data_IF_592576787654
#
_entry.id   IF_592576787654
#
_cell.length_a   1.000
_cell.length_b   1.000
_cell.length_c   1.000
_cell.angle_alpha   90.00
_cell.angle_beta   90.00
_cell.angle_gamma   90.00
#
_symmetry.space_group_name_H-M   'P 1'
#
loop_
_entity.id
_entity.type
_entity.pdbx_description
1 polymer ?
#
# COMPACT_ATOMS: atom_id res chain seq x y z
N UNK A 1 18.20 -29.81 -34.80
CA UNK A 1 17.76 -29.93 -33.25
C UNK A 1 17.27 -29.16 -32.75
N UNK A 2 16.23 -28.31 -32.82
CA UNK A 2 15.85 -26.49 -32.75
C UNK A 2 15.48 -26.96 -30.78
N UNK A 3 16.52 -26.50 -29.75
CA UNK A 3 15.86 -26.30 -28.86
C UNK A 3 14.80 -25.49 -28.43
N UNK A 4 13.29 -26.32 -28.54
CA UNK A 4 12.17 -25.22 -27.90
C UNK A 4 12.20 -24.84 -26.21
N UNK A 5 13.04 -23.48 -26.59
CA UNK A 5 12.73 -23.17 -24.89
C UNK A 5 11.40 -22.23 -24.86
N UNK A 6 10.58 -23.02 -24.27
CA UNK A 6 9.27 -22.18 -23.63
C UNK A 6 9.66 -20.96 -23.06
N UNK A 7 8.33 -20.03 -23.81
CA UNK A 7 8.54 -18.88 -23.47
C UNK A 7 8.44 -18.68 -22.01
N UNK A 8 9.25 -17.61 -21.24
CA UNK A 8 9.30 -17.60 -20.46
C UNK A 8 7.63 -16.97 -19.65
N UNK A 9 7.16 -17.62 -19.10
CA UNK A 9 5.61 -16.92 -18.84
C UNK A 9 4.94 -15.70 -17.58
N UNK A 10 6.39 -15.38 -17.18
CA UNK A 10 6.82 -13.95 -16.66
C UNK A 10 7.25 -13.33 -17.11
N UNK A 11 7.26 -13.30 -18.64
CA UNK A 11 7.90 -11.93 -19.38
C UNK A 11 6.94 -10.83 -19.12
N UNK A 12 5.84 -11.15 -19.55
CA UNK A 12 4.51 -10.04 -19.49
C UNK A 12 4.18 -9.38 -17.86
N UNK A 13 5.00 -9.55 -16.84
CA UNK A 13 4.94 -9.21 -15.34
C UNK A 13 6.43 -8.53 -15.05
N UNK A 14 7.18 -8.24 -16.21
CA UNK A 14 8.36 -7.84 -15.75
C UNK A 14 8.51 -5.95 -15.85
N UNK A 15 7.73 -5.48 -16.28
CA UNK A 15 7.37 -3.96 -16.34
C UNK A 15 6.64 -3.99 -14.56
N UNK A 16 5.69 -5.28 -14.54
CA UNK A 16 4.17 -4.86 -13.25
C UNK A 16 5.26 -4.99 -12.09
N UNK A 17 6.17 -6.28 -11.81
CA UNK A 17 6.41 -7.01 -10.55
C UNK A 17 7.03 -5.94 -10.29
N UNK A 18 8.32 -4.72 -10.62
CA UNK A 18 8.92 -3.75 -10.02
C UNK A 18 7.59 -2.45 -8.92
N UNK A 19 6.58 -2.10 -10.52
CA UNK A 19 5.56 -1.37 -9.74
C UNK A 19 4.68 -1.85 -8.92
N UNK A 20 4.60 -2.96 -8.85
CA UNK A 20 3.76 -3.80 -7.62
C UNK A 20 4.19 -3.51 -6.39
N UNK A 21 5.68 -4.20 -6.45
CA UNK A 21 6.59 -4.11 -5.29
C UNK A 21 6.87 -2.63 -4.69
N UNK A 22 6.73 -1.58 -5.57
CA UNK A 22 6.92 -0.30 -4.86
C UNK A 22 5.56 -0.38 -4.15
N UNK A 23 4.60 0.19 -4.80
CA UNK A 23 3.44 0.27 -4.30
C UNK A 23 2.78 -0.15 -3.07
N UNK A 24 3.24 -1.95 -3.31
CA UNK A 24 3.36 -2.46 -1.49
C UNK A 24 4.42 -2.21 -0.90
N UNK A 25 5.34 -1.51 -1.21
CA UNK A 25 6.50 -0.94 -0.27
C UNK A 25 6.03 0.38 0.59
N UNK A 26 5.19 0.78 -0.46
CA UNK A 26 4.73 2.31 0.57
C UNK A 26 3.58 2.08 0.93
N UNK A 27 2.89 0.60 0.63
CA UNK A 27 1.77 0.42 1.51
C UNK A 27 2.08 -0.08 3.13
N UNK A 28 3.03 -1.07 3.11
CA UNK A 28 4.13 -1.15 4.35
C UNK A 28 4.35 0.34 4.65
N UNK A 29 4.93 0.97 4.38
CA UNK A 29 5.74 2.09 4.97
C UNK A 29 4.18 3.01 5.64
N UNK A 30 3.32 3.76 4.38
CA UNK A 30 2.04 3.79 5.27
C UNK A 30 1.50 3.33 6.27
N UNK A 31 1.11 1.96 6.50
CA UNK A 31 0.67 1.09 7.64
C UNK A 31 1.66 1.45 8.76
N UNK A 32 2.91 0.76 9.30
CA UNK A 32 4.06 1.33 9.92
C UNK A 32 3.88 3.06 10.61
N UNK A 33 3.93 3.65 9.93
CA UNK A 33 3.73 4.88 10.34
C UNK A 33 2.37 5.21 10.97
N UNK A 34 1.08 5.10 10.29
CA UNK A 34 0.30 5.19 11.00
C UNK A 34 0.28 4.24 12.75
N UNK A 35 0.68 3.01 12.49
CA UNK A 35 0.82 2.19 13.65
C UNK A 35 1.23 3.31 14.96
N UNK A 36 2.12 3.58 13.97
CA UNK A 36 3.91 4.18 15.20
C UNK A 36 2.81 5.69 15.52
N UNK A 37 1.94 6.50 14.97
CA UNK A 37 1.65 7.70 15.03
C UNK A 37 0.03 7.38 16.09
N UNK A 38 -0.37 6.54 15.48
CA UNK A 38 -1.20 5.92 16.75
C UNK A 38 -1.02 4.86 18.03
N UNK A 39 0.33 5.15 18.34
CA UNK A 39 0.92 4.48 19.33
C UNK A 39 1.67 5.41 20.29
N UNK A 40 1.78 7.18 19.55
CA UNK A 40 2.62 7.89 20.69
C UNK A 40 1.31 8.91 20.89
N UNK A 41 0.11 8.34 20.64
CA UNK A 41 -1.31 9.37 21.40
C UNK A 41 -1.45 9.91 22.43
N UNK A 42 -0.72 9.61 23.82
CA UNK A 42 -1.02 9.40 24.89
C UNK A 42 0.55 10.92 24.68
N UNK A 43 1.37 11.12 24.31
CA UNK A 43 2.27 11.91 24.24
C UNK A 43 1.96 12.82 23.46
N UNK A 44 1.35 12.53 22.39
CA UNK A 44 1.16 14.11 21.43
C UNK A 44 0.03 14.88 21.22
N UNK A 45 -0.71 14.28 22.51
CA UNK A 45 -2.06 15.53 22.51
C UNK A 45 -2.43 15.85 21.71
N UNK A 46 -2.78 14.50 20.51
CA UNK A 46 -3.50 14.57 19.51
C UNK A 46 -4.61 14.67 19.61
N UNK A 47 -5.32 15.77 19.03
CA UNK A 47 -7.26 15.96 19.10
C UNK A 47 -7.97 14.65 18.22
N UNK A 48 -9.17 14.25 19.42
CA UNK A 48 -9.75 13.58 19.33
C UNK A 48 -10.47 13.27 17.73
N UNK A 49 -10.49 14.27 16.70
CA UNK A 49 -10.73 13.91 15.99
C UNK A 49 -9.46 13.97 14.52
N UNK A 50 -8.18 14.04 15.21
CA UNK A 50 -6.97 13.92 14.10
C UNK A 50 -6.88 12.42 14.49
N UNK A 51 -7.40 11.91 16.17
CA UNK A 51 -6.65 9.98 16.12
C UNK A 51 -7.68 9.40 15.61
N UNK A 52 -9.26 10.04 15.04
CA UNK A 52 -10.37 9.57 14.48
C UNK A 52 -9.90 8.98 13.12
N UNK A 53 -9.52 10.42 12.53
CA UNK A 53 -8.74 10.02 10.97
C UNK A 53 -7.66 9.72 10.88
N UNK A 54 -6.83 9.35 11.69
CA UNK A 54 -5.86 8.71 11.58
C UNK A 54 -5.97 7.07 11.74
N UNK A 55 -7.20 6.64 12.69
CA UNK A 55 -7.43 5.44 12.90
C UNK A 55 -8.22 4.70 11.82
N UNK A 56 -9.09 6.15 11.39
CA UNK A 56 -9.73 5.29 10.02
C UNK A 56 -8.96 5.28 8.51
N UNK A 57 -7.57 5.84 8.49
CA UNK A 57 -6.64 5.74 7.15
C UNK A 57 -6.11 4.13 7.64
N UNK A 58 -5.79 4.05 8.57
CA UNK A 58 -5.48 2.33 9.48
C UNK A 58 -6.21 1.73 8.91
N UNK A 59 -7.49 1.91 9.32
CA UNK A 59 -8.57 0.78 8.88
C UNK A 59 -8.91 0.97 7.44
N UNK A 60 -8.72 2.02 6.77
CA UNK A 60 -9.13 1.64 5.32
C UNK A 60 -8.11 1.04 4.46
N UNK A 61 -6.84 1.44 5.01
CA UNK A 61 -5.33 0.63 4.42
C UNK A 61 -5.35 -1.55 4.89
N UNK A 62 -6.00 -1.57 5.92
CA UNK A 62 -6.37 -2.85 6.26
C UNK A 62 -7.41 -3.58 5.09
N UNK A 63 -8.42 -2.91 5.16
CA UNK A 63 -9.25 -3.32 4.36
C UNK A 63 -9.02 -3.88 3.19
N UNK A 64 -8.21 -2.71 2.50
CA UNK A 64 -7.78 -2.90 1.14
C UNK A 64 -6.85 -4.14 0.80
N UNK A 65 -6.01 -4.05 1.89
CA UNK A 65 -4.89 -4.76 2.18
C UNK A 65 -5.66 -6.50 1.79
N UNK A 66 -6.62 -6.85 2.88
CA UNK A 66 -7.55 -7.82 2.73
C UNK A 66 -8.01 -8.04 1.86
N UNK A 67 -9.00 -7.32 1.46
CA UNK A 67 -9.47 -7.58 -0.02
C UNK A 67 -8.65 -7.80 -1.54
N UNK A 68 -7.30 -7.07 -1.48
CA UNK A 68 -6.58 -7.67 -2.65
C UNK A 68 -6.07 -8.96 -2.52
N UNK A 69 -6.12 -9.50 -1.14
CA UNK A 69 -5.12 -10.88 -0.83
C UNK A 69 -6.45 -11.79 -1.01
N UNK A 70 -7.87 -11.38 -0.83
CA UNK A 70 -8.87 -12.35 -1.41
C UNK A 70 -9.20 -12.43 -2.68
N UNK A 71 -8.50 -11.52 -3.22
CA UNK A 71 -8.81 -11.45 -4.95
C UNK A 71 -7.34 -12.06 -5.61
N UNK A 72 -6.54 -12.29 -4.92
CA UNK A 72 -5.29 -13.16 -5.52
C UNK A 72 -6.00 -14.51 -5.35
N UNK A 73 -5.44 -15.05 -7.27
CA UNK A 73 -5.70 -16.38 -7.50
C UNK A 73 -5.35 -17.33 -5.78
N UNK A 74 -5.80 -18.58 -6.00
CA UNK A 74 -5.07 -19.25 -5.30
C UNK A 74 -3.84 -20.22 -5.87
N UNK A 75 -3.12 -20.28 -4.69
CA UNK A 75 -1.52 -20.39 -4.81
C UNK A 75 -1.73 -21.92 -5.65
N UNK A 76 -2.37 -22.93 -5.92
CA UNK A 76 -2.80 -23.65 -7.00
C UNK A 76 -2.78 -23.53 -8.58
N UNK A 77 -3.42 -22.23 -8.91
CA UNK A 77 -3.43 -21.64 -10.07
C UNK A 77 -2.17 -21.37 -10.47
N UNK A 78 -1.60 -22.43 -11.66
CA UNK A 78 -0.84 -21.65 -12.65
C UNK A 78 -1.20 -20.49 -13.57
N UNK A 79 -0.09 -19.62 -12.95
CA UNK A 79 -0.28 -18.24 -13.69
C UNK A 79 -0.25 -18.11 -15.35
N UNK A 80 0.28 -20.03 -15.76
CA UNK A 80 0.79 -20.01 -17.52
C UNK A 80 -0.88 -20.39 -18.10
N UNK A 81 -1.81 -20.83 -17.51
CA UNK A 81 -3.30 -21.39 -18.48
C UNK A 81 -3.90 -19.93 -19.17
N UNK A 82 -4.00 -18.46 -18.54
CA UNK A 82 -4.30 -17.39 -18.48
C UNK A 82 -3.55 -16.07 -18.86
N UNK A 83 -2.98 -15.91 -19.44
CA UNK A 83 -2.16 -14.42 -19.82
C UNK A 83 -2.62 -13.18 -19.51
N UNK A 84 -3.46 -12.48 -20.19
CA UNK A 84 -4.38 -11.66 -20.50
C UNK A 84 -5.44 -11.20 -19.02
N UNK A 85 -6.25 -12.60 -18.87
CA UNK A 85 -7.02 -11.82 -17.22
C UNK A 85 -6.13 -12.06 -16.12
N UNK A 86 -4.96 -12.35 -15.83
CA UNK A 86 -4.02 -12.70 -15.00
C UNK A 86 -3.12 -11.30 -15.22
N UNK A 87 -2.77 -10.62 -16.03
CA UNK A 87 -1.72 -9.39 -15.95
C UNK A 87 -3.30 -7.87 -15.83
N UNK A 88 -4.45 -8.09 -16.53
CA UNK A 88 -5.42 -7.42 -15.98
C UNK A 88 -5.59 -7.12 -14.42
N UNK A 89 -5.99 -8.20 -13.60
CA UNK A 89 -6.10 -8.05 -12.66
C UNK A 89 -4.64 -7.93 -11.70
N UNK A 90 -3.85 -7.92 -12.04
CA UNK A 90 -2.13 -7.51 -11.39
C UNK A 90 -2.32 -6.03 -11.57
N UNK A 91 -2.54 -5.53 -12.79
CA UNK A 91 -2.49 -3.99 -13.25
C UNK A 91 -3.45 -3.47 -12.14
N UNK A 92 -4.91 -3.96 -12.09
CA UNK A 92 -5.77 -3.28 -11.21
C UNK A 92 -5.78 -3.00 -9.80
N UNK A 93 -4.50 -4.66 -9.32
CA UNK A 93 -3.94 -4.43 -8.00
C UNK A 93 -2.85 -3.54 -7.98
N UNK A 94 -2.28 -3.53 -8.70
CA UNK A 94 -1.38 -2.25 -8.82
C UNK A 94 -1.63 -0.49 -8.43
N UNK A 95 -3.10 -0.37 -9.49
CA UNK A 95 -3.97 0.68 -9.20
C UNK A 95 -4.52 0.81 -7.83
N UNK A 96 -5.28 -0.42 -7.18
CA UNK A 96 -5.67 -0.23 -6.10
C UNK A 96 -4.57 0.19 -5.14
N UNK A 97 -3.23 -0.34 -4.88
CA UNK A 97 -2.13 0.33 -4.36
C UNK A 97 -2.36 1.53 -4.49
N UNK A 98 -1.64 1.63 -5.70
CA UNK A 98 -1.25 3.42 -5.68
C UNK A 98 -2.25 4.68 -5.45
N UNK A 99 -3.48 4.14 -5.67
CA UNK A 99 -4.81 4.84 -5.03
C UNK A 99 -4.64 4.87 -3.59
N UNK A 100 -4.97 4.08 -3.13
CA UNK A 100 -4.75 4.17 -1.47
C UNK A 100 -3.26 4.61 -0.99
N UNK A 101 -2.19 4.58 -1.54
CA UNK A 101 -1.53 5.06 -1.13
C UNK A 101 -1.43 6.69 -1.41
N UNK A 102 -1.82 7.51 -2.56
CA UNK A 102 -2.35 8.73 -2.52
C UNK A 102 -3.45 8.98 -1.71
N UNK A 103 -4.15 8.51 -1.71
CA UNK A 103 -5.50 8.77 -0.84
C UNK A 103 -4.88 9.21 0.95
N UNK A 104 -4.04 8.12 0.99
CA UNK A 104 -3.10 7.97 2.60
C UNK A 104 -2.41 9.40 2.91
N UNK A 105 -1.23 9.74 1.53
CA UNK A 105 -0.51 10.25 1.71
C UNK A 105 -1.71 12.28 1.73
N UNK A 106 -2.09 12.22 0.79
CA UNK A 106 -3.10 13.15 0.51
C UNK A 106 -3.41 13.52 2.11
N UNK A 107 -4.60 12.30 2.79
CA UNK A 107 -5.52 12.77 3.73
C UNK A 107 -3.98 12.87 5.27
N UNK A 108 -3.07 12.69 4.69
CA UNK A 108 -2.02 12.91 6.17
C UNK A 108 -1.50 14.31 6.18
N UNK A 109 -1.12 14.21 4.79
CA UNK A 109 -1.24 16.00 4.60
C UNK A 109 -1.94 17.10 5.02
N UNK A 110 -2.84 16.84 5.04
CA UNK A 110 -3.88 17.33 5.16
C UNK A 110 -4.53 17.87 6.79
N UNK A 111 -3.87 16.42 7.40
CA UNK A 111 -3.70 16.39 8.66
C UNK A 111 -2.83 17.11 9.63
N UNK A 112 -1.52 16.93 8.70
CA UNK A 112 -0.73 17.49 9.43
C UNK A 112 -0.66 19.28 9.22
N UNK A 113 -1.51 19.23 8.49
CA UNK A 113 -1.72 20.91 8.22
C UNK A 113 -2.69 21.53 8.98
N UNK A 114 -3.47 20.70 9.25
CA UNK A 114 -4.85 21.41 10.24
C UNK A 114 -4.46 21.07 11.92
N UNK A 115 -2.97 20.37 12.25
CA UNK A 115 -2.68 19.91 13.47
C UNK A 115 -1.22 20.48 13.48
N UNK A 116 -0.43 21.37 13.90
CA UNK A 116 1.07 21.65 13.92
C UNK A 116 2.07 21.00 15.18
N UNK A 117 0.79 20.72 16.23
CA UNK A 117 1.84 19.83 17.01
C UNK A 117 2.30 18.87 16.58
N UNK A 118 1.27 18.01 15.59
CA UNK A 118 0.93 16.77 15.27
C UNK A 118 2.69 16.88 14.41
N UNK A 119 2.26 17.91 13.31
CA UNK A 119 3.75 18.37 12.25
C UNK A 119 5.14 18.43 12.78
N UNK A 120 5.14 18.94 14.36
CA UNK A 120 6.47 19.30 14.64
C UNK A 120 7.07 18.08 15.09
N UNK A 121 6.47 17.11 15.64
CA UNK A 121 6.60 15.67 16.43
C UNK A 121 6.81 15.22 15.08
N UNK A 122 5.89 14.47 14.00
CA UNK A 122 6.45 13.97 12.53
C UNK A 122 7.80 14.32 12.07
N UNK A 123 7.95 15.83 11.85
CA UNK A 123 9.56 15.94 12.04
C UNK A 123 10.82 15.72 12.54
N UNK A 124 10.26 15.81 14.05
CA UNK A 124 11.52 15.22 14.68
C UNK A 124 11.73 13.59 14.67
N UNK A 125 10.83 12.75 14.22
CA UNK A 125 11.09 11.76 14.31
C UNK A 125 11.21 10.96 13.19
N UNK A 126 11.41 11.97 12.31
CA UNK A 126 12.22 11.73 10.67
C UNK A 126 13.46 12.03 10.61
N UNK A 127 14.24 12.64 12.13
CA UNK A 127 15.56 13.34 11.91
C UNK A 127 16.47 12.52 12.79
N UNK A 128 15.72 11.03 13.59
CA UNK A 128 16.36 10.56 14.30
C UNK A 128 16.75 9.24 13.39
#
# INVERSE_FOLDING_TARGET
MSTYQSPNPLIHFNNLLPEWGQAADEIYHNYHFLNHALSQTDRLLIPEEALTKLAGLKAALVMTLARLIQDLPPSTHRISNEPIDSISRFNAHINTLKTVNLQTDTSFDDLLQQHPPLKNWFESTVHD
#
